data_IF_758073875508
#
_entry.id   IF_758073875508
#
_cell.length_a   1.000
_cell.length_b   1.000
_cell.length_c   1.000
_cell.angle_alpha   90.00
_cell.angle_beta   90.00
_cell.angle_gamma   90.00
#
_symmetry.space_group_name_H-M   'P 1'
#
loop_
_entity.id
_entity.type
_entity.pdbx_description
1 polymer ?
#
# COMPACT_ATOMS: atom_id res chain seq x y z
N UNK A 1 42.64 1.35 15.43
CA UNK A 1 42.14 1.14 13.65
C UNK A 1 40.82 0.94 14.06
N UNK A 2 39.94 2.15 14.12
CA UNK A 2 38.35 2.18 13.60
C UNK A 2 38.17 1.58 12.49
N UNK A 3 37.55 0.63 12.38
CA UNK A 3 36.93 -0.20 10.71
C UNK A 3 35.73 0.46 10.72
N UNK A 4 35.82 1.18 9.84
CA UNK A 4 34.60 1.99 8.74
C UNK A 4 33.57 0.74 9.13
N UNK A 5 32.48 1.20 9.61
CA UNK A 5 31.06 0.54 9.55
C UNK A 5 31.13 0.13 7.83
N UNK A 6 30.71 -1.00 7.22
CA UNK A 6 30.53 -0.98 5.71
C UNK A 6 29.17 -0.73 5.63
N UNK A 7 29.46 0.30 4.13
CA UNK A 7 28.26 1.43 4.13
C UNK A 7 27.61 0.22 3.27
N UNK A 8 25.91 0.21 3.60
CA UNK A 8 25.06 -0.57 3.18
C UNK A 8 25.18 -0.27 1.71
N UNK A 9 24.85 -1.55 0.61
CA UNK A 9 25.13 -1.51 -1.23
C UNK A 9 23.15 -0.24 -0.84
N UNK A 10 23.34 0.45 -2.27
CA UNK A 10 22.14 1.12 -2.32
C UNK A 10 21.25 0.29 -2.83
N UNK A 11 19.70 0.37 -2.65
CA UNK A 11 19.02 -0.56 -3.03
C UNK A 11 18.82 -0.39 -4.51
N UNK A 12 18.94 -1.83 -5.21
CA UNK A 12 18.59 -1.97 -6.17
C UNK A 12 17.45 -3.23 -6.57
N UNK A 13 16.24 -2.47 -6.41
CA UNK A 13 15.10 -3.02 -6.76
C UNK A 13 15.06 -4.37 -7.90
N UNK A 14 14.87 -5.93 -7.58
CA UNK A 14 14.41 -6.52 -9.10
C UNK A 14 13.35 -6.33 -9.19
N UNK A 15 12.37 -6.42 -10.67
CA UNK A 15 11.39 -6.54 -10.98
C UNK A 15 10.68 -8.12 -10.52
N UNK A 16 9.64 -8.31 -9.90
CA UNK A 16 8.92 -9.02 -9.11
C UNK A 16 8.92 -10.04 -10.83
N UNK A 17 8.01 -9.54 -11.73
CA UNK A 17 7.78 -10.30 -12.72
C UNK A 17 8.63 -10.61 -13.86
N UNK A 18 9.83 -9.86 -14.09
CA UNK A 18 11.11 -10.19 -15.15
C UNK A 18 12.24 -10.47 -14.68
N UNK A 19 12.26 -10.49 -13.25
CA UNK A 19 13.29 -10.53 -12.37
C UNK A 19 14.40 -9.48 -13.07
N UNK A 20 14.59 -8.70 -13.93
CA UNK A 20 15.75 -7.47 -14.45
C UNK A 20 15.23 -6.30 -13.50
N UNK A 21 16.80 -5.74 -12.88
CA UNK A 21 16.85 -4.89 -12.27
C UNK A 21 15.77 -3.51 -12.26
N UNK A 22 15.24 -2.59 -11.48
CA UNK A 22 14.45 -1.69 -11.75
C UNK A 22 15.91 -0.37 -11.78
N UNK A 23 15.40 0.73 -12.74
CA UNK A 23 15.85 1.49 -12.74
C UNK A 23 15.44 2.64 -11.63
N UNK A 24 15.92 3.95 -11.18
CA UNK A 24 15.94 5.08 -10.55
C UNK A 24 15.30 6.45 -11.98
N UNK A 25 14.40 6.40 -11.73
CA UNK A 25 13.17 7.60 -13.30
C UNK A 25 13.19 8.93 -11.74
N UNK A 26 13.09 9.99 -12.74
CA UNK A 26 12.56 11.22 -12.27
C UNK A 26 11.63 12.13 -13.31
N UNK A 27 11.28 12.94 -12.45
CA UNK A 27 10.41 13.78 -13.47
C UNK A 27 11.21 14.58 -14.69
N UNK A 28 10.68 14.35 -16.13
CA UNK A 28 11.09 14.40 -16.76
C UNK A 28 11.80 13.78 -17.75
N UNK A 29 12.39 12.41 -17.33
CA UNK A 29 12.59 11.26 -17.89
C UNK A 29 11.32 10.62 -18.90
N UNK A 30 11.69 9.82 -19.82
CA UNK A 30 10.71 9.42 -21.31
C UNK A 30 9.87 8.21 -20.33
N UNK A 31 10.55 7.76 -19.50
CA UNK A 31 9.79 6.37 -19.07
C UNK A 31 9.28 6.73 -17.98
N UNK A 32 9.20 8.01 -17.18
CA UNK A 32 8.15 8.27 -16.03
C UNK A 32 6.93 8.72 -16.38
N UNK A 33 6.22 7.72 -15.29
CA UNK A 33 4.69 7.72 -15.62
C UNK A 33 4.01 8.57 -15.45
N UNK A 34 4.21 9.56 -14.67
CA UNK A 34 3.27 10.88 -14.18
C UNK A 34 3.85 11.70 -15.49
N UNK A 35 3.20 13.06 -15.82
CA UNK A 35 3.25 14.23 -16.14
C UNK A 35 3.97 15.23 -15.07
N UNK A 36 3.51 15.60 -13.62
CA UNK A 36 3.96 16.20 -12.90
C UNK A 36 4.98 15.67 -12.23
N UNK A 37 5.92 16.10 -11.43
CA UNK A 37 6.80 15.62 -10.09
C UNK A 37 6.07 14.91 -9.26
N UNK A 38 6.14 13.94 -9.14
CA UNK A 38 5.81 13.06 -8.03
C UNK A 38 7.16 12.76 -7.34
N UNK A 39 8.42 13.26 -7.54
CA UNK A 39 9.52 12.66 -6.86
C UNK A 39 10.13 11.44 -7.49
N UNK A 40 10.85 11.22 -7.23
CA UNK A 40 12.18 9.48 -7.90
C UNK A 40 11.16 8.43 -7.44
N UNK A 41 11.10 7.76 -8.36
CA UNK A 41 10.45 6.39 -8.17
C UNK A 41 11.44 5.31 -9.16
N UNK A 42 11.43 3.74 -8.60
CA UNK A 42 11.86 2.89 -9.37
C UNK A 42 11.18 2.37 -10.11
N UNK A 43 11.38 2.44 -11.84
CA UNK A 43 10.38 2.29 -12.72
C UNK A 43 11.23 0.93 -13.49
N UNK A 44 10.42 -0.25 -13.90
CA UNK A 44 10.73 -1.46 -14.89
C UNK A 44 9.97 -0.95 -16.18
N UNK A 45 10.90 -0.50 -17.15
CA UNK A 45 10.00 0.01 -18.15
C UNK A 45 9.40 -0.76 -19.14
N UNK A 46 9.95 -2.46 -18.61
CA UNK A 46 9.19 -3.78 -19.63
C UNK A 46 8.03 -4.19 -19.70
N UNK A 47 8.07 -4.59 -17.98
CA UNK A 47 6.90 -4.92 -17.15
C UNK A 47 6.04 -3.53 -16.67
N UNK A 48 5.76 -2.41 -17.49
CA UNK A 48 5.11 -0.97 -16.90
C UNK A 48 5.04 -1.03 -15.06
N UNK A 49 5.85 -1.63 -14.81
CA UNK A 49 5.89 -1.64 -13.19
C UNK A 49 6.87 -0.43 -12.20
N UNK A 50 6.11 -0.12 -11.16
CA UNK A 50 6.84 1.35 -10.32
C UNK A 50 7.02 1.13 -9.22
N UNK A 51 7.50 1.63 -8.18
CA UNK A 51 6.95 1.99 -6.99
C UNK A 51 7.86 3.18 -6.58
N UNK A 52 6.97 4.37 -5.36
CA UNK A 52 7.72 5.22 -5.24
C UNK A 52 8.80 4.96 -4.11
N UNK A 53 9.83 6.08 -3.89
CA UNK A 53 10.41 5.80 -2.82
C UNK A 53 10.09 6.73 -0.78
N UNK A 54 10.66 6.26 -0.21
CA UNK A 54 10.19 6.99 0.97
C UNK A 54 10.64 8.75 1.25
N UNK A 55 9.70 9.18 1.52
CA UNK A 55 10.05 10.84 1.72
C UNK A 55 10.87 11.10 1.99
N UNK A 56 11.87 11.87 1.41
CA UNK A 56 13.51 12.02 1.95
C UNK A 56 14.75 11.36 2.31
N UNK A 57 14.10 10.14 1.48
CA UNK A 57 15.46 9.05 1.21
C UNK A 57 16.64 9.68 0.49
N UNK A 58 17.81 9.78 1.07
CA UNK A 58 19.11 9.95 0.02
C UNK A 58 19.67 8.90 -0.23
N UNK A 59 19.19 7.62 0.10
CA UNK A 59 19.37 6.44 -0.70
C UNK A 59 18.12 5.38 -1.51
N UNK A 60 17.36 6.50 -1.85
CA UNK A 60 15.51 6.01 -2.48
C UNK A 60 15.81 4.73 -2.23
N UNK A 61 15.40 4.03 -1.12
CA UNK A 61 14.90 3.16 -0.20
C UNK A 61 13.13 2.98 -1.02
N UNK A 62 13.32 2.12 -1.50
CA UNK A 62 11.72 1.85 -2.22
C UNK A 62 10.57 1.29 -1.13
N UNK A 63 9.28 2.14 -1.22
CA UNK A 63 8.33 1.67 -0.11
C UNK A 63 7.83 0.36 -0.51
N UNK A 64 7.99 -0.32 -1.46
CA UNK A 64 7.83 -2.12 -0.82
C UNK A 64 8.08 -2.32 -2.81
N UNK A 65 7.00 -3.03 -3.05
CA UNK A 65 7.24 -3.84 -4.02
C UNK A 65 6.77 -3.18 -5.16
N UNK A 66 7.48 -2.97 -6.66
CA UNK A 66 7.01 -2.57 -7.32
C UNK A 66 5.74 -3.37 -8.27
N UNK A 67 4.75 -1.97 -8.80
CA UNK A 67 3.15 -2.57 -8.95
C UNK A 67 3.34 -2.31 -10.33
N UNK A 68 2.64 -3.33 -11.00
CA UNK A 68 2.15 -3.41 -12.67
C UNK A 68 0.81 -2.49 -12.77
N UNK A 69 0.15 -2.56 -13.76
CA UNK A 69 -1.02 -1.88 -13.93
C UNK A 69 -2.62 -2.46 -13.34
N UNK A 70 -1.96 -3.76 -13.58
CA UNK A 70 -3.00 -4.56 -12.45
C UNK A 70 -3.29 -4.09 -11.12
N UNK A 71 -1.76 -4.47 -10.19
CA UNK A 71 -1.50 -4.21 -9.09
C UNK A 71 -1.82 -2.86 -8.60
N UNK A 72 -1.65 -2.09 -9.84
CA UNK A 72 -2.28 -0.43 -9.26
C UNK A 72 -3.36 -0.61 -9.05
N UNK A 73 -4.17 -0.42 -10.25
CA UNK A 73 -5.37 -0.67 -9.74
C UNK A 73 -6.26 -1.51 -8.66
N UNK A 74 -5.90 -2.71 -8.51
CA UNK A 74 -5.91 -3.67 -7.10
C UNK A 74 -6.18 -2.54 -5.72
N UNK A 75 -4.50 -1.99 -5.80
CA UNK A 75 -4.08 -1.27 -4.55
C UNK A 75 -5.24 -0.33 -4.47
N UNK A 76 -5.69 0.68 -5.60
CA UNK A 76 -6.98 1.60 -5.71
C UNK A 76 -8.00 1.13 -5.23
N UNK A 77 -8.74 0.10 -5.37
CA UNK A 77 -9.70 -0.73 -5.15
C UNK A 77 -9.59 -1.37 -3.58
N UNK A 78 -8.77 -1.77 -3.42
CA UNK A 78 -8.21 -2.02 -1.81
C UNK A 78 -8.16 -0.70 -0.91
N UNK A 79 -7.94 0.33 -1.42
CA UNK A 79 -7.67 1.58 -0.74
C UNK A 79 -8.96 2.07 -0.51
N UNK A 80 -9.73 2.51 -1.23
CA UNK A 80 -11.76 2.53 -1.76
C UNK A 80 -12.14 1.64 -1.41
N UNK A 81 -12.31 0.11 -0.76
CA UNK A 81 -12.71 -0.91 0.11
C UNK A 81 -12.77 -0.63 1.33
N UNK A 82 -11.57 -0.34 2.03
CA UNK A 82 -11.10 0.02 3.38
C UNK A 82 -11.79 1.60 3.78
N UNK A 83 -11.93 2.70 2.88
CA UNK A 83 -11.99 4.16 3.31
C UNK A 83 -13.30 4.34 3.95
N UNK A 84 -14.67 3.21 3.57
CA UNK A 84 -15.92 3.05 4.80
C UNK A 84 -15.51 3.03 5.77
N UNK A 85 -14.91 2.04 6.43
CA UNK A 85 -14.09 1.04 7.47
C UNK A 85 -13.55 2.00 8.25
N UNK A 86 -12.82 2.84 7.62
CA UNK A 86 -11.99 3.96 8.18
C UNK A 86 -12.70 4.92 8.75
N UNK A 87 -13.48 5.45 8.40
CA UNK A 87 -14.51 6.63 8.29
C UNK A 87 -15.37 6.13 9.44
N UNK A 88 -16.22 5.17 9.58
CA UNK A 88 -16.82 4.49 10.41
C UNK A 88 -16.16 4.65 11.82
N UNK A 89 -14.87 3.65 11.78
CA UNK A 89 -13.96 3.86 12.68
C UNK A 89 -13.48 5.08 13.21
N UNK A 90 -13.40 5.93 12.44
CA UNK A 90 -13.23 7.37 13.12
C UNK A 90 -14.46 7.88 13.79
N UNK A 91 -14.99 7.59 13.13
CA UNK A 91 -16.59 7.80 13.95
C UNK A 91 -17.42 7.53 15.13
N UNK A 92 -16.98 5.88 15.41
CA UNK A 92 -17.00 5.36 16.09
C UNK A 92 -16.02 5.02 17.96
N UNK A 93 -14.86 5.40 17.50
CA UNK A 93 -13.74 5.55 17.91
C UNK A 93 -13.00 6.92 18.42
N UNK A 94 -13.92 7.79 17.80
CA UNK A 94 -13.27 9.12 18.07
C UNK A 94 -11.55 9.09 17.73
N UNK A 95 -11.02 8.04 16.87
CA UNK A 95 -9.50 8.03 16.09
C UNK A 95 -9.02 9.05 15.11
N UNK A 96 -8.26 9.26 15.51
CA UNK A 96 -7.65 9.68 13.51
C UNK A 96 -7.59 8.88 12.46
N UNK A 97 -7.47 9.48 11.24
CA UNK A 97 -8.03 8.45 10.16
C UNK A 97 -6.27 7.97 10.13
N UNK A 98 -5.45 8.30 10.21
CA UNK A 98 -4.12 7.73 10.21
C UNK A 98 -4.24 6.15 10.91
N UNK A 99 -4.72 6.41 12.40
CA UNK A 99 -4.75 5.17 13.75
C UNK A 99 -5.67 4.11 13.06
N UNK A 100 -7.12 4.25 12.84
CA UNK A 100 -8.11 3.86 12.06
C UNK A 100 -7.76 2.77 10.74
N UNK A 101 -6.89 3.78 9.74
CA UNK A 101 -6.31 2.96 8.63
C UNK A 101 -5.35 2.35 9.05
N UNK A 102 -4.45 2.49 9.61
CA UNK A 102 -3.23 1.74 10.78
C UNK A 102 -3.98 -0.25 10.84
N UNK A 103 -4.82 0.66 12.10
CA UNK A 103 -5.74 -0.78 12.46
C UNK A 103 -6.48 -1.58 11.30
N UNK A 104 -7.10 -0.93 10.40
CA UNK A 104 -8.06 -1.46 9.48
C UNK A 104 -7.48 -2.88 8.25
N UNK A 105 -5.93 -1.77 8.30
CA UNK A 105 -4.95 -2.76 7.07
C UNK A 105 -4.22 -3.64 8.89
N UNK A 106 -4.01 -3.85 9.64
CA UNK A 106 -3.54 -4.66 10.46
C UNK A 106 -4.96 -5.71 10.76
N UNK A 107 -6.03 -5.43 11.14
CA UNK A 107 -7.06 -6.88 11.03
C UNK A 107 -6.91 -7.27 9.33
N UNK A 108 -6.99 -6.43 8.13
CA UNK A 108 -7.02 -7.19 6.69
C UNK A 108 -6.25 -7.95 6.77
N UNK A 109 -4.28 -7.52 7.08
CA UNK A 109 -3.16 -8.83 7.26
C UNK A 109 -3.74 -9.85 8.08
N UNK A 110 -4.42 -9.82 9.24
CA UNK A 110 -4.54 -11.38 9.77
C UNK A 110 -5.55 -12.05 8.99
N UNK A 111 -6.51 -11.63 8.32
CA UNK A 111 -7.43 -11.60 7.60
C UNK A 111 -7.31 -12.60 6.41
N UNK A 112 -6.24 -11.85 6.06
CA UNK A 112 -5.33 -12.42 4.75
C UNK A 112 -4.07 -13.40 5.12
N UNK A 113 -3.68 -13.74 6.47
CA UNK A 113 -2.55 -14.34 6.78
C UNK A 113 -1.50 -14.27 6.33
N UNK A 114 -1.20 -12.48 6.48
CA UNK A 114 0.85 -11.63 6.33
C UNK A 114 0.29 -11.07 7.71
N UNK A 115 1.92 -11.55 8.04
CA UNK A 115 2.57 -10.88 9.32
C UNK A 115 1.69 -9.43 9.41
N UNK A 116 1.24 -8.93 10.28
CA UNK A 116 0.45 -7.85 10.48
C UNK A 116 1.91 -6.53 10.34
N UNK A 117 2.91 -6.82 11.02
CA UNK A 117 3.66 -5.56 11.32
C UNK A 117 4.58 -5.61 9.80
N UNK A 118 4.57 -6.05 8.73
CA UNK A 118 5.19 -5.63 7.32
C UNK A 118 3.80 -5.65 6.49
N UNK A 119 2.60 -6.05 6.57
CA UNK A 119 1.51 -5.62 6.27
C UNK A 119 1.31 -3.97 5.66
N UNK A 120 1.70 -3.29 4.08
CA UNK A 120 0.90 -2.47 4.03
C UNK A 120 0.95 -2.52 3.02
N UNK A 121 -0.16 -1.29 2.07
CA UNK A 121 -0.49 -1.49 0.67
C UNK A 121 0.30 -1.67 -0.44
N UNK A 122 1.75 -1.02 -0.22
CA UNK A 122 2.86 -0.99 -0.92
C UNK A 122 3.83 -2.87 -1.07
N UNK A 123 3.45 -2.92 -0.32
CA UNK A 123 4.54 -4.55 -0.13
C UNK A 123 3.50 -6.01 -0.62
N UNK A 124 1.92 -5.31 -0.49
CA UNK A 124 0.57 -6.76 -1.05
C UNK A 124 0.86 -6.87 -2.33
N UNK A 125 0.85 -8.21 -2.97
CA UNK A 125 0.42 -8.85 -3.94
C UNK A 125 -0.40 -8.84 -4.62
N UNK A 126 -1.00 -9.50 -6.04
CA UNK A 126 -2.06 -9.17 -6.61
C UNK A 126 -2.76 -10.05 -6.23
N UNK A 127 -2.31 -11.07 -5.88
CA UNK A 127 -3.97 -12.58 -5.15
C UNK A 127 -3.79 -11.83 -3.82
N UNK A 128 -2.52 -10.99 -3.08
CA UNK A 128 -2.96 -10.58 -1.11
C UNK A 128 -4.12 -9.81 -1.83
N UNK A 129 -3.95 -8.48 -2.70
CA UNK A 129 -4.78 -7.72 -2.76
C UNK A 129 -6.55 -8.00 -3.14
N UNK A 130 -6.64 -8.69 -3.80
CA UNK A 130 -7.69 -9.64 -4.52
C UNK A 130 -8.76 -10.56 -3.21
N UNK A 131 -7.75 -11.47 -2.39
CA UNK A 131 -8.05 -11.98 -1.18
C UNK A 131 -8.79 -10.10 -0.01
N UNK A 132 -8.09 -9.43 -0.01
CA UNK A 132 -8.24 -8.39 0.61
C UNK A 132 -9.31 -7.61 0.49
N UNK A 133 -9.78 -7.19 -0.57
CA UNK A 133 -10.57 -6.80 -1.63
C UNK A 133 -12.16 -7.86 -1.18
N UNK A 134 -11.94 -9.07 -1.24
CA UNK A 134 -13.13 -9.83 -0.83
C UNK A 134 -13.53 -9.87 0.68
N UNK A 135 -12.25 -10.12 2.11
CA UNK A 135 -12.45 -9.81 2.91
C UNK A 135 -12.80 -8.77 3.31
N UNK A 136 -13.30 -7.39 2.99
CA UNK A 136 -13.34 -6.13 2.95
C UNK A 136 -14.47 -6.13 3.18
N UNK A 137 -15.09 -7.09 1.50
CA UNK A 137 -16.62 -6.61 0.94
C UNK A 137 -17.86 -7.54 1.75
N UNK A 138 -16.81 -9.17 2.32
CA UNK A 138 -17.71 -10.40 3.13
C UNK A 138 -18.06 -9.12 4.70
N UNK A 139 -16.96 -8.48 4.74
CA UNK A 139 -17.17 -8.02 6.36
C UNK A 139 -18.37 -6.67 6.09
N UNK A 140 -18.15 -5.73 4.57
CA UNK A 140 -19.31 -5.16 4.93
C UNK A 140 -20.82 -5.85 5.16
N UNK A 141 -20.61 -6.59 4.19
CA UNK A 141 -22.02 -7.86 3.87
C UNK A 141 -22.64 -8.10 5.51
N UNK A 142 -21.95 -8.63 6.17
CA UNK A 142 -22.18 -9.24 7.18
C UNK A 142 -22.57 -8.12 8.27
N UNK A 143 -21.93 -6.72 8.25
CA UNK A 143 -22.04 -5.60 8.72
C UNK A 143 -23.71 -5.13 8.64
N UNK A 144 -23.96 -5.19 7.25
CA UNK A 144 -24.98 -4.76 6.56
C UNK A 144 -26.51 -5.59 7.65
N UNK A 145 -25.89 -7.14 7.45
CA UNK A 145 -26.77 -8.04 7.61
C UNK A 145 -27.16 -7.93 9.32
N UNK A 146 -26.76 -7.27 10.30
CA UNK A 146 -26.96 -6.71 11.27
C UNK A 146 -26.79 -5.26 11.51
N UNK A 147 -28.11 -4.63 10.96
CA UNK A 147 -28.94 -3.20 11.51
C UNK A 147 -29.07 -3.32 12.96
N UNK A 148 -28.06 -3.28 13.83
CA UNK A 148 -27.46 -2.95 15.37
C UNK A 148 -26.69 -1.85 15.71
N UNK A 149 -27.15 -0.57 14.85
CA UNK A 149 -26.37 0.63 15.38
C UNK A 149 -27.47 1.90 14.54
N UNK A 150 -28.61 1.37 14.67
CA UNK A 150 -29.46 2.70 14.17
C UNK A 150 -30.50 2.88 15.24
N UNK A 151 -30.46 3.11 16.63
CA UNK A 151 -31.39 3.38 17.66
C UNK A 151 -30.44 4.52 18.55
N UNK A 152 -29.97 5.28 18.64
CA UNK A 152 -30.17 6.52 19.35
C UNK A 152 -29.69 8.10 18.71
N UNK A 153 -30.96 8.54 18.13
CA UNK A 153 -31.61 10.42 18.02
C UNK A 153 -32.43 10.48 17.33
N UNK A 154 -33.30 9.98 18.73
CA UNK A 154 -34.97 10.67 19.13
C UNK A 154 -34.32 11.57 20.69
N UNK A 155 -34.47 12.46 20.98
CA UNK A 155 -34.90 13.28 22.33
C UNK A 155 -34.31 14.80 21.77
#
# INVERSE_FOLDING_TARGET
>A
MRVGRPVKPLPHPNCDYCGAPATLTRAGDEVYPYRDDHGPLWMCAACQAWIGIFPRSTRHVPLGRLADARLRDLKVKLHAALEPLVQAKVRRDGCNVFEARSKGMKWLAQTIGVEPDKCSIHTLDANQCERAIAAVEHFEQERGRHPSDSAIDER
#
